data_IF_201252640561
#
_entry.id   IF_201252640561
#
_cell.length_a   1.000
_cell.length_b   1.000
_cell.length_c   1.000
_cell.angle_alpha   90.00
_cell.angle_beta   90.00
_cell.angle_gamma   90.00
#
_symmetry.space_group_name_H-M   'P 1'
#
loop_
_entity.id
_entity.type
_entity.pdbx_description
1 polymer ?
#
# COMPACT_ATOMS: atom_id res chain seq x y z
N UNK A 1 18.28 -9.82 14.03
CA UNK A 1 17.47 -10.57 13.18
C UNK A 1 16.22 -10.68 12.77
N UNK A 2 15.52 -11.58 13.95
CA UNK A 2 13.64 -11.43 14.07
C UNK A 2 12.78 -10.13 13.45
N UNK A 3 12.86 -9.35 14.43
CA UNK A 3 12.74 -7.86 13.87
C UNK A 3 13.09 -6.93 12.42
N UNK A 4 14.27 -7.48 11.59
CA UNK A 4 14.93 -7.03 10.85
C UNK A 4 13.81 -7.52 9.44
N UNK A 5 14.13 -9.12 9.79
CA UNK A 5 12.87 -9.79 8.86
C UNK A 5 11.33 -9.32 9.07
N UNK A 6 11.35 -8.70 9.63
CA UNK A 6 9.45 -8.31 10.01
C UNK A 6 9.51 -7.26 9.12
N UNK A 7 10.26 -6.15 9.71
CA UNK A 7 10.55 -4.83 8.83
C UNK A 7 10.54 -4.91 7.25
N UNK A 8 11.51 -6.13 7.09
CA UNK A 8 11.77 -6.07 5.71
C UNK A 8 10.33 -7.02 4.94
N UNK A 9 9.55 -7.96 5.83
CA UNK A 9 8.24 -8.58 5.55
C UNK A 9 6.92 -7.24 4.93
N UNK A 10 6.99 -6.57 6.06
CA UNK A 10 6.47 -5.10 6.11
C UNK A 10 6.41 -4.43 4.71
N UNK A 11 7.96 -4.17 4.66
CA UNK A 11 8.08 -2.93 3.63
C UNK A 11 7.75 -4.16 2.15
N UNK A 12 8.13 -5.25 1.69
CA UNK A 12 7.89 -5.87 0.23
C UNK A 12 5.83 -6.09 1.01
N UNK A 13 5.70 -6.43 1.82
CA UNK A 13 3.88 -6.05 2.12
C UNK A 13 3.38 -4.47 1.44
N UNK A 14 3.93 -3.43 1.52
CA UNK A 14 3.71 -2.00 1.38
C UNK A 14 3.39 -2.02 -0.26
N UNK A 15 4.81 -2.58 -0.50
CA UNK A 15 5.45 -2.64 -2.08
C UNK A 15 4.30 -3.02 -3.17
N UNK A 16 3.93 -4.48 -2.26
CA UNK A 16 2.87 -5.39 -3.22
C UNK A 16 1.23 -4.81 -3.05
N UNK A 17 1.14 -3.89 -2.14
CA UNK A 17 -0.26 -3.41 -1.72
C UNK A 17 -0.34 -1.81 -2.79
N UNK A 18 0.83 -1.33 -2.63
CA UNK A 18 1.24 0.21 -3.52
C UNK A 18 0.96 -0.53 -5.05
N UNK A 19 1.69 -1.12 -5.15
CA UNK A 19 2.19 -1.88 -6.48
C UNK A 19 0.19 -2.23 -7.22
N UNK A 20 -0.43 -3.22 -6.18
CA UNK A 20 -1.77 -3.78 -6.63
C UNK A 20 -2.52 -2.55 -7.09
N UNK A 21 -3.08 -1.26 -5.76
CA UNK A 21 -3.26 -0.18 -5.95
C UNK A 21 -3.26 0.22 -7.40
N UNK A 22 -1.46 0.68 -7.44
CA UNK A 22 -1.70 1.37 -8.84
C UNK A 22 -2.02 0.66 -10.15
N UNK A 23 -2.25 -0.65 -10.36
CA UNK A 23 -2.22 -1.51 -11.31
C UNK A 23 -4.05 -1.72 -11.33
N UNK A 24 -4.45 -2.21 -10.38
CA UNK A 24 -5.97 -2.15 -10.32
C UNK A 24 -6.48 -0.68 -10.65
N UNK A 25 -6.46 0.27 -10.00
CA UNK A 25 -6.53 1.80 -10.55
C UNK A 25 -6.28 2.05 -11.85
N UNK A 26 -5.35 1.41 -12.44
CA UNK A 26 -4.74 2.26 -14.05
C UNK A 26 -5.44 1.27 -14.48
N UNK A 27 -6.01 -0.02 -14.55
CA UNK A 27 -6.35 -0.66 -15.53
C UNK A 27 -8.28 -0.84 -15.94
N UNK A 28 -8.51 -0.43 -13.83
CA UNK A 28 -9.91 0.00 -14.36
C UNK A 28 -10.22 1.08 -15.13
N UNK A 29 -9.42 2.22 -14.91
CA UNK A 29 -9.22 3.10 -15.34
C UNK A 29 -9.24 3.10 -16.74
N UNK A 30 -8.23 2.06 -17.36
CA UNK A 30 -8.32 2.26 -19.10
C UNK A 30 -9.70 1.10 -19.66
N UNK A 31 -10.23 -0.07 -19.26
CA UNK A 31 -11.28 -0.25 -18.80
C UNK A 31 -12.69 0.90 -19.27
N UNK A 32 -12.70 1.45 -18.46
CA UNK A 32 -13.38 2.69 -18.48
C UNK A 32 -13.50 3.92 -19.48
N UNK A 33 -12.00 4.28 -20.19
CA UNK A 33 -12.04 5.36 -20.96
C UNK A 33 -11.37 4.82 -22.39
N UNK A 34 -10.89 3.44 -22.43
CA UNK A 34 -10.36 3.03 -24.05
C UNK A 34 -11.32 2.88 -24.78
N UNK A 35 -12.64 2.01 -24.55
CA UNK A 35 -13.40 1.75 -25.32
C UNK A 35 -14.47 3.04 -25.99
N UNK A 36 -13.56 4.23 -25.52
CA UNK A 36 -14.28 5.91 -25.75
C UNK A 36 -13.53 6.50 -26.68
N UNK A 37 -12.16 5.91 -26.81
CA UNK A 37 -11.08 6.59 -27.85
C UNK A 37 -10.46 7.44 -27.42
N UNK A 38 -10.59 7.82 -26.20
CA UNK A 38 -10.05 8.96 -25.33
C UNK A 38 -8.16 8.61 -25.44
N UNK A 39 -7.79 10.00 -25.52
CA UNK A 39 -5.99 10.18 -25.24
C UNK A 39 -5.77 9.44 -24.00
N UNK A 40 -4.98 9.08 -24.15
CA UNK A 40 -4.21 7.51 -23.09
C UNK A 40 -4.15 8.95 -21.64
N UNK A 41 -4.68 8.84 -21.02
CA UNK A 41 -4.07 9.41 -19.35
C UNK A 41 -2.80 9.53 -18.83
N UNK A 42 -2.13 10.61 -17.96
CA UNK A 42 -1.36 10.56 -17.70
C UNK A 42 -1.24 9.43 -16.84
N UNK A 43 -0.45 8.66 -16.40
CA UNK A 43 -0.07 7.63 -15.15
C UNK A 43 -0.22 8.13 -13.57
N UNK A 44 0.15 9.20 -13.85
CA UNK A 44 0.72 10.14 -12.57
C UNK A 44 -0.30 9.99 -11.23
N UNK A 45 -1.83 10.20 -11.32
CA UNK A 45 -2.77 10.19 -10.51
C UNK A 45 -2.96 8.73 -9.91
N UNK A 46 -2.49 7.62 -11.05
CA UNK A 46 -2.62 6.37 -10.23
C UNK A 46 -1.70 6.00 -9.77
N UNK A 47 -0.26 6.52 -9.64
CA UNK A 47 0.92 6.45 -9.08
C UNK A 47 0.47 6.71 -7.51
N UNK A 48 0.54 8.05 -7.66
CA UNK A 48 -0.05 8.78 -6.08
C UNK A 48 -1.52 7.79 -5.32
N UNK A 49 -2.41 6.96 -6.32
CA UNK A 49 -2.82 6.17 -5.50
C UNK A 49 -2.02 4.88 -4.47
N UNK A 50 -1.05 4.48 -5.50
CA UNK A 50 -0.14 3.22 -5.19
C UNK A 50 0.41 3.60 -3.66
N UNK A 51 1.11 4.82 -4.01
CA UNK A 51 1.71 5.49 -3.15
C UNK A 51 1.17 5.83 -1.50
N UNK A 52 -0.33 6.57 -2.16
CA UNK A 52 -1.14 6.75 -0.79
C UNK A 52 -1.43 5.21 -0.14
N UNK A 53 -1.71 4.50 -0.60
CA UNK A 53 -2.50 3.11 -0.61
C UNK A 53 -0.96 2.07 0.34
N UNK A 54 0.19 2.56 -0.13
CA UNK A 54 1.69 1.78 0.26
C UNK A 54 1.57 2.74 2.14
N UNK A 55 1.75 3.84 2.12
CA UNK A 55 2.16 4.67 2.86
C UNK A 55 0.56 4.25 4.26
N UNK A 56 -0.91 4.49 4.00
CA UNK A 56 -1.69 4.19 4.85
C UNK A 56 -1.47 2.73 5.49
N UNK A 57 -1.01 1.95 4.68
CA UNK A 57 -0.75 0.26 5.11
C UNK A 57 0.69 0.17 6.23
N UNK A 58 1.44 1.01 5.71
CA UNK A 58 2.71 1.16 6.52
C UNK A 58 2.43 1.71 7.79
N UNK A 59 1.57 3.11 8.26
CA UNK A 59 1.30 3.78 9.21
C UNK A 59 0.27 2.62 9.88
N UNK A 60 -0.83 1.93 9.15
CA UNK A 60 -1.66 0.63 9.70
C UNK A 60 -0.51 -0.05 10.98
N UNK A 61 0.12 -0.56 10.24
CA UNK A 61 1.13 -1.61 10.62
C UNK A 61 2.00 -1.00 11.96
N UNK A 62 2.36 -0.37 11.71
CA UNK A 62 3.17 0.79 12.52
C UNK A 62 2.40 0.78 13.82
N UNK A 63 1.59 1.36 13.96
CA UNK A 63 -0.01 1.56 15.27
C UNK A 63 -0.09 0.44 15.64
N UNK A 64 -0.59 -0.63 14.95
CA UNK A 64 -0.78 -2.16 15.40
C UNK A 64 0.62 -2.55 16.65
N UNK A 65 1.68 -2.39 15.64
CA UNK A 65 3.04 -3.08 16.16
C UNK A 65 3.48 -2.52 18.16
N UNK A 66 2.81 -0.87 17.71
CA UNK A 66 3.13 -0.02 19.42
C UNK A 66 1.88 -0.55 19.83
N UNK A 67 0.83 -1.16 19.54
CA UNK A 67 -0.62 -1.60 20.18
C UNK A 67 0.00 -2.34 20.74
N UNK A 68 0.41 -3.75 20.43
CA UNK A 68 0.88 -4.96 20.82
C UNK A 68 1.94 -4.99 21.89
N UNK A 69 3.04 -4.24 21.89
CA UNK A 69 3.73 -3.69 22.51
C UNK A 69 3.23 -3.14 24.24
N UNK A 70 2.32 -2.51 24.05
CA UNK A 70 1.63 -2.12 25.23
C UNK A 70 0.80 -2.59 25.81
N UNK A 71 0.61 -3.30 24.96
CA UNK A 71 -0.43 -4.68 25.87
C UNK A 71 0.29 -5.72 26.31
N UNK A 72 1.28 -6.71 25.66
CA UNK A 72 1.92 -7.07 26.49
C UNK A 72 2.97 -6.31 27.60
N UNK A 73 3.73 -5.59 27.64
CA UNK A 73 4.05 -4.56 29.45
C UNK A 73 2.57 -4.46 30.21
N UNK A 74 1.32 -4.12 30.11
CA UNK A 74 0.35 -4.21 31.04
C UNK A 74 -0.01 -5.65 31.38
N UNK A 75 0.70 -6.69 30.72
CA UNK A 75 0.71 -8.14 31.06
C UNK A 75 1.48 -8.64 31.98
N UNK A 76 2.59 -7.92 32.55
CA UNK A 76 3.69 -8.39 32.83
C UNK A 76 3.78 -7.81 34.11
#
# INVERSE_FOLDING_TARGET
MREELNLAVSLIEALIIGWFSYAFSYQNYLLYKWHRGMVLPSKTPFVLIGVIAALIFLGWKYRETIRNLKFQANKG
#
